data_IF_973751330219
#
_entry.id   IF_973751330219
#
_cell.length_a   1.000
_cell.length_b   1.000
_cell.length_c   1.000
_cell.angle_alpha   90.00
_cell.angle_beta   90.00
_cell.angle_gamma   90.00
#
_symmetry.space_group_name_H-M   'P 1'
#
loop_
_entity.id
_entity.type
_entity.pdbx_description
1 polymer ?
#
# COMPACT_ATOMS: atom_id res chain seq x y z
N UNK A 1 -10.42 -4.69 -1.62
CA UNK A 1 -9.31 -5.07 -2.22
C UNK A 1 -8.18 -4.33 -1.03
N UNK A 2 -6.78 -5.61 -0.99
CA UNK A 2 -6.16 -5.45 0.30
C UNK A 2 -4.62 -5.17 -1.08
N UNK A 3 -3.90 -3.88 -0.35
CA UNK A 3 -2.31 -3.57 -0.75
C UNK A 3 -1.45 -4.25 -0.15
N UNK A 4 -0.43 -4.36 -0.74
CA UNK A 4 0.82 -4.75 0.06
C UNK A 4 2.03 -3.66 -0.27
N UNK A 5 2.72 -3.37 0.22
CA UNK A 5 4.05 -2.66 0.29
C UNK A 5 4.94 -2.91 0.77
N UNK A 6 6.26 -3.03 -0.20
CA UNK A 6 7.80 -3.41 0.24
C UNK A 6 8.79 -1.80 -0.08
N UNK A 7 8.80 -2.08 1.30
CA UNK A 7 9.20 -0.81 1.59
C UNK A 7 10.86 -0.50 1.29
N UNK A 8 11.77 0.39 0.59
CA UNK A 8 13.24 0.55 0.50
C UNK A 8 13.49 1.03 1.67
N UNK A 9 14.85 0.21 1.66
CA UNK A 9 15.48 0.54 3.10
C UNK A 9 17.13 0.87 2.80
N UNK A 10 18.16 1.10 3.15
CA UNK A 10 19.63 1.79 2.67
C UNK A 10 20.22 0.19 2.19
N UNK A 11 19.38 -1.05 1.85
CA UNK A 11 19.73 -1.89 0.51
C UNK A 11 19.07 -1.86 -0.18
N UNK A 12 17.54 -1.17 -0.60
CA UNK A 12 16.41 -1.26 -1.46
C UNK A 12 15.51 -2.37 -0.68
N UNK A 13 14.62 -2.38 -1.71
CA UNK A 13 13.00 -3.14 -2.03
C UNK A 13 13.80 -4.66 -1.53
N UNK A 14 12.99 -5.69 -0.91
CA UNK A 14 13.47 -7.33 -0.78
C UNK A 14 12.46 -8.28 -1.15
N UNK A 15 11.70 -7.80 -1.88
CA UNK A 15 10.34 -8.45 -2.41
C UNK A 15 10.03 -9.17 -1.67
N UNK A 16 9.91 -8.60 0.13
CA UNK A 16 8.65 -9.06 0.90
C UNK A 16 7.65 -7.95 1.76
N UNK A 17 6.92 -7.89 2.05
CA UNK A 17 6.10 -7.25 2.36
C UNK A 17 6.01 -6.87 3.73
N UNK A 18 5.95 -5.36 3.49
CA UNK A 18 6.42 -4.60 5.35
C UNK A 18 5.23 -4.32 5.83
N UNK A 19 4.09 -3.78 4.61
CA UNK A 19 3.22 -3.19 5.36
C UNK A 19 1.94 -3.80 4.35
N UNK A 20 0.79 -3.47 4.96
CA UNK A 20 -0.63 -3.44 4.02
C UNK A 20 -1.90 -2.53 4.65
N UNK A 21 -2.48 -2.35 3.66
CA UNK A 21 -3.90 -1.40 3.96
C UNK A 21 -4.78 -2.02 2.40
N UNK A 22 -6.13 -1.51 3.29
CA UNK A 22 -7.38 -1.89 2.53
C UNK A 22 -7.51 -0.48 1.38
N UNK A 23 -7.55 -0.97 -0.41
CA UNK A 23 -7.77 0.27 -0.93
C UNK A 23 -9.22 0.59 -0.89
N UNK A 24 -9.78 1.84 -0.68
CA UNK A 24 -10.54 2.37 -1.01
C UNK A 24 -10.94 2.75 -1.93
N UNK A 25 -10.31 3.67 -2.88
CA UNK A 25 -10.99 3.80 -4.23
C UNK A 25 -9.57 3.96 -5.31
N UNK A 26 -9.70 3.97 -6.41
CA UNK A 26 -8.80 4.34 -7.46
C UNK A 26 -9.41 5.59 -8.45
N UNK A 27 -8.22 6.84 -8.49
CA UNK A 27 -9.54 7.89 -9.47
C UNK A 27 -8.41 8.51 -9.78
N UNK A 28 -8.39 9.03 -10.80
CA UNK A 28 -7.00 10.25 -11.06
C UNK A 28 -5.64 9.87 -10.79
N UNK A 29 -5.27 8.43 -11.08
CA UNK A 29 -4.15 7.81 -11.35
C UNK A 29 -3.44 7.85 -10.15
N UNK A 30 -4.48 7.68 -9.33
CA UNK A 30 -4.02 7.42 -7.59
C UNK A 30 -5.05 6.21 -6.93
N UNK A 31 -3.81 5.53 -6.11
CA UNK A 31 -4.90 4.87 -5.28
C UNK A 31 -4.94 5.68 -4.22
N UNK A 32 -6.24 5.33 -3.33
CA UNK A 32 -6.16 5.78 -2.03
C UNK A 32 -6.61 4.33 -0.81
N UNK A 33 -6.00 4.56 0.25
CA UNK A 33 -5.70 3.78 1.18
C UNK A 33 -6.48 3.93 2.39
N UNK A 34 -6.89 2.84 3.60
CA UNK A 34 -6.86 2.84 4.63
C UNK A 34 -5.82 2.08 5.46
N UNK A 35 -5.21 2.32 6.46
CA UNK A 35 -3.77 1.88 6.68
C UNK A 35 -3.82 1.98 8.19
N UNK A 36 -3.31 0.87 8.89
CA UNK A 36 -3.03 1.31 10.45
C UNK A 36 -1.43 1.75 10.78
N UNK A 37 -1.13 1.93 11.93
CA UNK A 37 0.25 2.11 12.30
C UNK A 37 0.82 3.39 11.41
N UNK A 38 -0.08 4.23 10.58
CA UNK A 38 0.36 5.68 9.61
C UNK A 38 0.65 6.32 10.72
N UNK A 39 1.76 6.76 11.22
CA UNK A 39 2.03 7.38 12.77
C UNK A 39 0.93 7.01 13.65
N UNK A 40 1.08 5.66 14.43
CA UNK A 40 0.60 5.42 15.27
C UNK A 40 -0.62 4.91 15.51
N UNK A 41 -1.50 5.43 14.65
CA UNK A 41 -2.73 6.06 14.29
C UNK A 41 -3.39 5.25 12.68
N UNK A 42 -4.86 4.93 12.72
CA UNK A 42 -5.36 4.48 11.49
C UNK A 42 -5.47 5.63 10.91
N UNK A 43 -5.03 5.71 9.50
CA UNK A 43 -5.19 6.89 8.50
C UNK A 43 -5.63 6.87 6.92
N UNK A 44 -5.94 7.65 6.17
CA UNK A 44 -6.13 7.58 5.10
C UNK A 44 -4.80 8.33 4.27
N UNK A 45 -4.56 7.33 3.29
CA UNK A 45 -3.21 7.67 2.08
C UNK A 45 -3.31 7.68 1.02
N UNK A 46 -2.53 8.23 0.28
CA UNK A 46 -2.99 8.21 -1.28
C UNK A 46 -1.29 8.32 -2.10
N UNK A 47 -1.24 6.93 -2.78
CA UNK A 47 -0.09 6.78 -3.55
C UNK A 47 -0.27 6.55 -5.88
N UNK A 48 0.70 7.58 -5.94
CA UNK A 48 0.80 7.07 -7.54
C UNK A 48 0.34 5.65 -7.99
N UNK A 49 -0.61 5.63 -8.67
CA UNK A 49 -0.77 3.63 -9.25
C UNK A 49 0.65 3.69 -10.26
N UNK A 50 1.22 2.37 -9.52
CA UNK A 50 2.78 1.81 -9.80
C UNK A 50 3.69 2.49 -9.10
N UNK A 51 3.44 3.21 -7.96
CA UNK A 51 4.18 3.38 -6.86
C UNK A 51 5.18 2.61 -6.89
N UNK A 52 6.34 2.85 -6.83
CA UNK A 52 7.65 1.86 -6.34
C UNK A 52 7.44 1.22 -5.40
N UNK A 53 7.44 0.97 -3.88
CA UNK A 53 7.22 0.86 -2.99
C UNK A 53 5.68 -0.18 -3.00
N UNK A 54 5.16 -0.63 -3.93
CA UNK A 54 3.61 -0.92 -4.11
C UNK A 54 3.70 -2.38 -4.64
N UNK A 55 4.28 -3.20 -3.80
CA UNK A 55 4.43 -4.75 -3.93
C UNK A 55 3.01 -5.32 -5.07
N UNK A 56 2.19 -5.31 -4.65
CA UNK A 56 0.91 -5.39 -4.95
C UNK A 56 -0.10 -5.70 -4.40
N UNK A 57 -1.31 -6.33 -5.09
CA UNK A 57 -2.61 -6.48 -4.69
C UNK A 57 -3.36 -7.78 -4.48
N UNK A 58 -4.50 -7.82 -3.56
CA UNK A 58 -4.91 -9.20 -3.26
C UNK A 58 -6.86 -8.66 -3.01
N UNK A 59 -7.02 -9.63 -3.78
CA UNK A 59 -8.31 -9.73 -3.92
C UNK A 59 -9.44 -10.94 -2.78
N UNK A 60 -9.66 -10.71 -2.13
CA UNK A 60 -9.79 -11.64 -1.23
C UNK A 60 -11.21 -12.37 -2.26
N UNK A 61 -11.47 -13.54 -1.78
CA UNK A 61 -12.15 -14.75 -2.19
C UNK A 61 -13.52 -14.48 -1.36
N UNK A 62 -14.50 -13.48 -1.71
CA UNK A 62 -15.95 -13.76 -1.12
C UNK A 62 -17.13 -14.29 -1.82
#
# INVERSE_FOLDING_TARGET
MIIFFDWADESGQDGLSDHTGIVQKVENGRVYTVEGNSGDSVRQNSYPVGYYEILGYGAPAY
#
